data_IF_653188264389
#
_entry.id   IF_653188264389
#
_cell.length_a   1.000
_cell.length_b   1.000
_cell.length_c   1.000
_cell.angle_alpha   90.00
_cell.angle_beta   90.00
_cell.angle_gamma   90.00
#
_symmetry.space_group_name_H-M   'P 1'
#
loop_
_entity.id
_entity.type
_entity.pdbx_description
1 polymer ?
#
# COMPACT_ATOMS: atom_id res chain seq x y z
N UNK A 1 14.38 -13.80 -82.34
CA UNK A 1 13.58 -12.95 -81.43
C UNK A 1 12.28 -14.14 -81.07
N UNK A 2 12.30 -14.55 -79.87
CA UNK A 2 11.37 -15.88 -79.55
C UNK A 2 10.58 -15.04 -78.90
N UNK A 3 8.84 -14.84 -79.28
CA UNK A 3 7.72 -13.87 -78.85
C UNK A 3 6.98 -14.93 -77.78
N UNK A 4 7.48 -14.69 -76.93
CA UNK A 4 6.90 -15.04 -75.24
C UNK A 4 5.65 -14.66 -75.13
N UNK A 5 4.47 -15.86 -75.36
CA UNK A 5 3.25 -15.67 -75.44
C UNK A 5 2.66 -15.15 -74.18
N UNK A 6 1.75 -14.06 -74.01
CA UNK A 6 1.04 -13.33 -73.28
C UNK A 6 0.61 -14.12 -71.82
N UNK A 7 -0.68 -15.64 -72.34
CA UNK A 7 -0.49 -16.68 -71.34
C UNK A 7 0.76 -17.17 -70.45
N UNK A 8 1.89 -16.91 -70.71
CA UNK A 8 2.99 -17.63 -69.70
C UNK A 8 3.68 -16.20 -68.51
N UNK A 9 3.35 -15.27 -69.05
CA UNK A 9 3.52 -13.77 -67.94
C UNK A 9 2.40 -13.98 -67.16
N UNK A 10 1.30 -14.19 -67.32
CA UNK A 10 -0.22 -14.44 -66.96
C UNK A 10 0.18 -15.36 -65.76
N UNK A 11 0.85 -16.89 -66.33
CA UNK A 11 0.87 -18.00 -65.50
C UNK A 11 2.40 -17.69 -64.36
N UNK A 12 3.34 -16.63 -64.86
CA UNK A 12 4.83 -16.44 -64.23
C UNK A 12 3.87 -15.63 -62.71
N UNK A 13 3.09 -14.48 -63.29
CA UNK A 13 2.69 -13.51 -61.71
C UNK A 13 1.53 -14.40 -60.88
N UNK A 14 0.63 -15.13 -61.56
CA UNK A 14 0.03 -15.60 -60.83
C UNK A 14 0.69 -16.91 -59.46
N UNK A 15 2.14 -17.50 -59.84
CA UNK A 15 2.69 -18.37 -59.00
C UNK A 15 4.04 -17.50 -58.10
N UNK A 16 3.98 -15.84 -58.74
CA UNK A 16 4.68 -15.09 -58.13
C UNK A 16 3.24 -14.90 -56.73
N UNK A 17 2.27 -14.27 -56.86
CA UNK A 17 1.19 -13.92 -56.14
C UNK A 17 0.85 -15.47 -55.13
N UNK A 18 0.52 -16.30 -55.61
CA UNK A 18 1.10 -17.42 -54.76
C UNK A 18 1.71 -17.63 -53.53
N UNK A 19 3.32 -17.22 -54.21
CA UNK A 19 4.10 -17.72 -53.66
C UNK A 19 4.06 -17.15 -52.21
N UNK A 20 3.93 -15.40 -52.79
CA UNK A 20 3.70 -14.03 -51.28
C UNK A 20 2.65 -14.53 -50.41
N UNK A 21 1.36 -15.32 -50.73
CA UNK A 21 0.50 -15.89 -50.82
C UNK A 21 0.80 -16.47 -49.32
N UNK A 22 1.21 -17.99 -49.60
CA UNK A 22 1.78 -18.82 -48.71
C UNK A 22 2.76 -18.45 -47.77
N UNK A 23 3.99 -17.20 -48.00
CA UNK A 23 5.03 -16.90 -47.38
C UNK A 23 4.27 -15.74 -45.95
N UNK A 24 2.97 -14.63 -46.39
CA UNK A 24 1.83 -14.31 -45.18
C UNK A 24 1.26 -15.22 -44.23
N UNK A 25 0.73 -16.35 -44.92
CA UNK A 25 -0.03 -16.93 -44.57
C UNK A 25 1.01 -18.07 -43.11
N UNK A 26 2.29 -18.26 -44.01
CA UNK A 26 3.59 -19.09 -43.39
C UNK A 26 3.96 -18.03 -41.96
N UNK A 27 4.28 -16.77 -42.20
CA UNK A 27 4.43 -16.07 -41.22
C UNK A 27 3.54 -15.66 -40.27
N UNK A 28 1.74 -15.85 -40.67
CA UNK A 28 1.32 -15.57 -39.49
C UNK A 28 1.22 -16.67 -38.83
N UNK A 29 1.10 -17.69 -39.14
CA UNK A 29 0.66 -19.02 -38.45
C UNK A 29 2.07 -19.30 -37.32
N UNK A 30 3.24 -18.90 -37.61
CA UNK A 30 4.56 -19.20 -36.88
C UNK A 30 4.33 -17.95 -36.21
N UNK A 31 3.79 -16.66 -36.26
CA UNK A 31 3.82 -16.00 -35.19
C UNK A 31 2.28 -16.40 -33.91
N UNK A 32 1.10 -16.86 -34.47
CA UNK A 32 0.29 -17.08 -33.71
C UNK A 32 1.11 -18.41 -32.94
N UNK A 33 1.79 -19.63 -33.77
CA UNK A 33 2.67 -20.41 -32.37
C UNK A 33 3.27 -19.96 -31.36
N UNK A 34 4.11 -18.66 -31.79
CA UNK A 34 4.93 -18.10 -30.45
C UNK A 34 4.14 -17.58 -29.73
N UNK A 35 2.65 -17.17 -29.75
CA UNK A 35 1.81 -16.44 -28.59
C UNK A 35 1.38 -17.59 -27.86
N UNK A 36 0.99 -19.19 -28.54
CA UNK A 36 0.64 -20.21 -27.92
C UNK A 36 1.93 -20.97 -27.22
N UNK A 37 3.00 -20.31 -27.28
CA UNK A 37 4.12 -21.11 -26.54
C UNK A 37 3.09 -21.68 -24.85
N UNK A 38 3.73 -23.01 -24.80
CA UNK A 38 2.83 -23.28 -23.49
C UNK A 38 3.56 -22.74 -22.35
N UNK A 39 3.07 -22.28 -21.43
CA UNK A 39 3.76 -21.28 -20.16
C UNK A 39 5.10 -22.71 -19.45
N UNK A 40 6.26 -22.41 -19.73
CA UNK A 40 7.19 -22.66 -19.13
C UNK A 40 7.35 -23.33 -18.54
N UNK A 41 6.73 -24.91 -17.78
CA UNK A 41 6.18 -24.71 -16.27
C UNK A 41 7.37 -24.78 -15.17
N UNK A 42 7.20 -23.81 -14.96
CA UNK A 42 8.39 -23.33 -13.53
C UNK A 42 8.74 -24.31 -12.49
N UNK A 43 9.43 -25.35 -12.62
CA UNK A 43 9.63 -26.22 -11.53
C UNK A 43 10.00 -25.45 -10.32
N UNK A 44 8.89 -25.59 -9.52
CA UNK A 44 9.12 -24.46 -8.08
C UNK A 44 9.96 -25.17 -7.83
N UNK A 45 11.29 -24.29 -7.25
CA UNK A 45 12.12 -24.48 -6.58
C UNK A 45 11.60 -24.72 -5.23
N UNK A 46 11.94 -25.15 -4.29
CA UNK A 46 11.43 -24.97 -2.68
C UNK A 46 11.79 -23.96 -1.90
N UNK A 47 10.40 -22.51 -1.97
CA UNK A 47 11.18 -21.70 -0.93
C UNK A 47 11.88 -22.16 0.17
N UNK A 48 12.67 -21.43 0.37
CA UNK A 48 13.96 -21.80 1.65
C UNK A 48 12.60 -21.34 2.45
N UNK A 49 12.63 -22.70 3.54
CA UNK A 49 11.74 -22.57 4.73
C UNK A 49 11.92 -20.74 5.24
N UNK A 50 11.27 -20.28 5.96
CA UNK A 50 11.68 -18.54 6.15
C UNK A 50 12.84 -19.01 7.60
N UNK A 51 13.83 -18.34 7.39
CA UNK A 51 14.37 -18.57 8.58
C UNK A 51 14.04 -18.08 9.69
N UNK A 52 13.63 -18.78 10.83
CA UNK A 52 13.37 -18.19 11.86
C UNK A 52 13.70 -17.02 12.09
N UNK A 53 13.04 -15.98 12.06
CA UNK A 53 13.76 -14.25 11.98
C UNK A 53 14.03 -14.48 13.82
N UNK A 54 15.25 -14.69 13.52
CA UNK A 54 15.60 -13.99 15.06
C UNK A 54 14.60 -13.32 16.22
N UNK A 55 13.89 -13.73 17.22
CA UNK A 55 13.31 -12.30 17.82
C UNK A 55 13.43 -11.13 18.21
N UNK A 56 13.09 -10.48 17.86
CA UNK A 56 14.24 -9.03 18.44
C UNK A 56 14.25 -9.10 19.08
N UNK A 57 15.46 -8.96 19.65
CA UNK A 57 16.20 -9.14 21.01
C UNK A 57 15.76 -7.76 21.76
N UNK A 58 15.59 -7.89 23.08
CA UNK A 58 15.24 -6.29 24.07
C UNK A 58 16.65 -6.21 24.09
N UNK A 59 17.18 -4.63 23.68
CA UNK A 59 18.48 -4.42 23.90
C UNK A 59 18.55 -3.41 25.25
N UNK A 60 18.84 -3.37 26.47
CA UNK A 60 18.28 -2.73 27.78
C UNK A 60 18.61 -3.75 28.62
N UNK A 61 18.63 -2.56 30.16
CA UNK A 61 18.00 -3.18 31.27
C UNK A 61 15.90 -3.54 31.13
N UNK A 62 15.76 -4.35 31.75
CA UNK A 62 14.57 -5.06 31.62
C UNK A 62 13.78 -3.70 32.13
N UNK A 63 13.99 -3.30 32.76
CA UNK A 63 13.23 -2.18 33.48
C UNK A 63 12.81 -1.06 32.29
N UNK A 64 13.54 -0.66 31.91
CA UNK A 64 13.43 0.32 30.62
C UNK A 64 13.60 0.06 29.33
N UNK A 65 13.35 -0.71 27.98
CA UNK A 65 13.91 -1.12 27.15
C UNK A 65 12.62 -0.50 26.08
N UNK A 66 13.42 0.08 25.20
CA UNK A 66 13.13 0.39 23.67
C UNK A 66 12.52 -0.38 22.97
N UNK A 67 11.34 -1.03 22.74
CA UNK A 67 11.12 -1.50 21.53
C UNK A 67 11.62 -1.16 19.97
N UNK A 68 12.13 -2.33 19.37
CA UNK A 68 11.92 -1.72 17.50
C UNK A 68 11.21 -0.89 17.46
N UNK A 69 9.50 -1.31 17.76
CA UNK A 69 8.64 -0.27 17.02
C UNK A 69 8.37 1.21 17.81
N UNK A 70 9.25 1.47 18.44
CA UNK A 70 9.58 2.87 19.25
C UNK A 70 8.70 2.94 20.56
N UNK A 71 7.74 1.57 20.90
CA UNK A 71 7.63 1.56 22.26
C UNK A 71 8.39 0.91 23.50
N UNK A 72 7.94 2.03 24.69
CA UNK A 72 8.75 2.49 25.85
C UNK A 72 8.18 1.23 26.97
N UNK A 73 8.80 -0.01 26.87
CA UNK A 73 8.61 -1.95 27.79
C UNK A 73 9.03 -1.11 29.44
N UNK A 74 8.18 -0.71 30.10
CA UNK A 74 8.49 -0.87 31.86
C UNK A 74 8.24 -2.11 31.75
N UNK A 75 8.79 -3.45 31.81
CA UNK A 75 8.92 -4.41 32.50
C UNK A 75 9.54 -5.05 34.51
N UNK A 76 8.52 -5.42 34.98
CA UNK A 76 8.71 -5.86 36.64
C UNK A 76 8.21 -6.77 36.76
N UNK A 77 9.14 -7.98 37.18
CA UNK A 77 8.66 -9.18 38.12
C UNK A 77 8.31 -8.90 39.75
N UNK A 78 7.13 -9.18 40.17
CA UNK A 78 6.50 -9.44 41.18
C UNK A 78 6.50 -10.33 41.66
N UNK A 79 6.84 -11.23 42.90
CA UNK A 79 7.00 -12.43 43.19
C UNK A 79 5.77 -12.36 44.48
N UNK A 80 4.73 -12.84 44.70
CA UNK A 80 3.75 -13.07 45.70
C UNK A 80 4.04 -14.32 46.24
N UNK A 81 4.18 -14.19 47.74
CA UNK A 81 3.80 -15.85 48.71
C UNK A 81 2.35 -16.35 47.96
N UNK A 82 3.18 -18.02 47.62
CA UNK A 82 1.71 -18.86 47.30
C UNK A 82 2.16 -20.05 47.79
N UNK A 83 0.93 -20.60 47.57
CA UNK A 83 0.73 -22.21 48.08
C UNK A 83 1.28 -22.89 47.47
N UNK A 84 1.03 -24.09 47.62
CA UNK A 84 2.05 -25.29 46.84
C UNK A 84 2.20 -25.27 45.63
N UNK A 85 3.30 -25.85 44.41
CA UNK A 85 3.80 -25.48 43.23
C UNK A 85 2.54 -26.41 42.59
N UNK A 86 1.90 -27.36 43.59
CA UNK A 86 0.92 -28.38 42.62
C UNK A 86 -0.84 -27.22 42.17
N UNK A 87 -0.87 -26.52 43.56
CA UNK A 87 -2.33 -26.17 43.70
C UNK A 87 -2.11 -24.74 42.42
N UNK A 88 -0.73 -24.15 42.74
CA UNK A 88 -0.17 -22.81 42.17
C UNK A 88 -0.38 -23.19 40.54
N UNK A 89 0.15 -24.22 39.94
CA UNK A 89 0.43 -24.35 38.74
C UNK A 89 -1.50 -24.59 37.89
N UNK A 90 -1.74 -25.17 38.65
CA UNK A 90 -3.37 -24.86 37.94
C UNK A 90 -4.47 -23.67 37.95
N UNK A 91 -4.06 -22.93 38.94
CA UNK A 91 -4.46 -21.82 39.30
C UNK A 91 -4.01 -20.60 38.07
N UNK A 92 -4.86 -20.22 37.00
CA UNK A 92 -4.38 -19.20 35.80
C UNK A 92 -3.93 -18.17 36.40
N UNK A 93 -4.35 -17.59 37.77
CA UNK A 93 -3.78 -16.30 38.12
C UNK A 93 -2.54 -16.30 39.04
N UNK A 94 -1.94 -17.64 39.01
CA UNK A 94 -0.49 -17.71 39.46
C UNK A 94 0.46 -17.23 39.04
N UNK A 95 0.24 -16.91 37.49
CA UNK A 95 1.30 -16.60 36.26
C UNK A 95 0.38 -15.91 36.12
N UNK A 96 0.67 -14.40 35.92
CA UNK A 96 -0.68 -13.50 34.98
C UNK A 96 0.79 -12.34 34.60
N UNK A 97 0.12 -12.08 33.26
CA UNK A 97 0.85 -10.72 32.86
C UNK A 97 0.42 -9.60 32.41
N UNK A 98 0.15 -8.46 32.82
CA UNK A 98 -0.66 -7.46 32.44
C UNK A 98 -0.16 -6.42 31.70
N UNK A 99 -0.51 -6.21 30.54
CA UNK A 99 -0.38 -5.12 29.18
C UNK A 99 -0.77 -4.25 29.02
N UNK A 100 0.12 -3.12 29.60
CA UNK A 100 -0.57 -1.36 29.34
C UNK A 100 -0.35 -0.82 28.14
N UNK A 101 -0.90 -0.67 26.98
CA UNK A 101 -0.05 0.54 25.84
C UNK A 101 -1.00 1.62 26.70
N UNK A 102 -0.02 2.62 26.50
CA UNK A 102 -0.89 4.12 26.70
C UNK A 102 -0.05 4.44 25.35
N UNK A 103 -1.53 5.29 24.37
CA UNK A 103 -0.92 5.70 23.36
C UNK A 103 -2.04 6.85 23.59
N UNK A 104 -1.30 8.02 23.13
CA UNK A 104 -2.06 9.76 23.29
C UNK A 104 -2.52 9.95 21.73
N UNK A 105 -3.91 10.10 21.60
CA UNK A 105 -4.33 10.34 20.62
C UNK A 105 -4.08 12.35 20.06
N UNK A 106 -3.33 11.98 18.27
CA UNK A 106 -3.72 13.87 18.33
C UNK A 106 -4.86 14.66 17.96
N UNK A 107 -4.67 15.44 17.72
CA UNK A 107 -5.68 16.44 17.54
C UNK A 107 -5.11 17.23 16.25
N UNK A 108 -6.30 17.18 15.29
CA UNK A 108 -6.08 17.34 13.90
C UNK A 108 -5.44 18.96 13.65
N UNK A 109 -5.01 19.41 13.13
CA UNK A 109 -4.59 21.24 12.76
C UNK A 109 -5.99 21.06 11.71
N UNK A 110 -6.94 22.47 12.24
CA UNK A 110 -7.90 23.30 11.44
C UNK A 110 -7.46 25.01 11.08
N UNK A 111 -6.33 25.30 11.50
CA UNK A 111 -6.11 26.89 11.14
C UNK A 111 -4.99 26.68 10.05
N UNK A 112 -4.93 28.13 9.21
CA UNK A 112 -3.48 27.53 8.08
C UNK A 112 -2.23 28.06 8.98
N UNK A 113 -2.56 28.94 10.04
CA UNK A 113 -1.11 29.00 11.15
C UNK A 113 -0.97 27.51 11.85
N UNK A 114 -1.43 26.65 11.80
CA UNK A 114 -1.47 25.30 12.38
C UNK A 114 -0.96 24.63 11.60
N UNK A 115 -1.43 24.13 10.10
CA UNK A 115 -0.91 23.68 9.30
C UNK A 115 0.78 24.13 8.83
N UNK A 116 0.71 25.32 8.81
CA UNK A 116 2.13 25.97 8.49
C UNK A 116 3.16 25.80 9.46
N UNK A 117 2.90 25.37 10.69
CA UNK A 117 3.75 24.81 11.89
C UNK A 117 4.91 23.97 11.09
N UNK A 118 4.02 22.42 10.33
CA UNK A 118 4.11 21.33 9.82
C UNK A 118 5.02 22.01 8.40
N UNK A 119 4.35 22.87 7.37
CA UNK A 119 4.94 22.72 6.22
C UNK A 119 4.78 24.62 5.90
N UNK A 120 6.05 25.35 6.49
CA UNK A 120 6.26 26.74 6.40
C UNK A 120 5.29 27.38 5.29
N UNK A 121 5.87 26.86 4.10
CA UNK A 121 5.56 27.31 2.62
C UNK A 121 4.04 26.95 2.20
N UNK A 122 2.96 26.30 2.82
CA UNK A 122 1.95 26.19 2.43
C UNK A 122 1.14 27.12 2.12
N UNK A 123 1.42 28.07 2.60
CA UNK A 123 0.23 29.62 2.68
C UNK A 123 0.99 30.35 1.87
N UNK A 124 2.35 30.17 1.03
CA UNK A 124 2.96 30.93 0.19
C UNK A 124 2.61 29.94 -1.48
N UNK A 125 2.28 28.61 -1.06
CA UNK A 125 2.33 27.87 -2.62
C UNK A 125 0.72 27.48 -3.02
N UNK A 126 0.00 27.76 -1.67
CA UNK A 126 -1.33 28.02 -2.09
C UNK A 126 -2.34 28.77 -1.24
N UNK A 127 -2.45 30.17 -1.71
CA UNK A 127 -2.44 31.36 -1.20
C UNK A 127 -4.11 31.28 -1.14
N UNK A 128 -4.97 30.65 -2.42
CA UNK A 128 -6.54 30.60 -1.61
C UNK A 128 -6.25 29.19 -0.54
N UNK A 129 -6.02 29.10 -0.06
CA UNK A 129 -6.51 27.77 0.91
C UNK A 129 -7.29 28.03 2.29
N UNK A 130 -6.67 29.42 2.68
CA UNK A 130 -7.65 30.23 3.44
C UNK A 130 -8.75 30.49 3.54
N UNK A 131 -9.34 30.40 2.36
CA UNK A 131 -10.73 30.92 1.81
C UNK A 131 -11.66 29.49 1.53
N UNK A 132 -10.67 28.35 1.14
CA UNK A 132 -11.23 27.41 1.39
C UNK A 132 -11.58 26.50 2.43
N UNK A 133 -11.37 26.87 3.62
CA UNK A 133 -11.47 26.46 5.24
C UNK A 133 -12.49 26.77 5.83
N UNK A 134 -13.52 25.88 5.76
CA UNK A 134 -14.87 25.94 7.05
C UNK A 134 -14.57 26.11 8.38
N UNK A 135 -15.64 26.88 9.35
CA UNK A 135 -15.65 26.83 10.27
C UNK A 135 -15.01 25.44 11.13
N UNK A 136 -15.39 24.22 10.86
CA UNK A 136 -15.56 23.28 10.98
C UNK A 136 -14.71 21.99 9.87
N UNK A 137 -13.72 22.29 9.59
CA UNK A 137 -12.65 22.16 8.18
C UNK A 137 -12.56 20.45 8.64
N UNK A 138 -12.48 19.90 9.91
CA UNK A 138 -11.93 18.42 10.15
C UNK A 138 -13.13 17.36 9.10
N UNK A 139 -12.59 16.52 8.34
CA UNK A 139 -13.42 15.38 8.35
C UNK A 139 -13.17 14.42 8.89
N UNK A 140 -14.58 13.53 9.04
CA UNK A 140 -15.02 12.37 10.04
C UNK A 140 -13.79 11.13 10.10
N UNK A 141 -13.32 11.32 8.70
CA UNK A 141 -12.09 10.44 8.28
C UNK A 141 -10.74 10.22 9.22
N UNK A 142 -10.68 11.65 9.82
CA UNK A 142 -9.46 11.85 10.83
C UNK A 142 -10.04 10.91 11.59
N UNK A 143 -10.97 10.83 12.21
CA UNK A 143 -11.58 9.95 13.78
C UNK A 143 -11.42 8.32 12.92
N UNK A 144 -11.92 8.12 12.13
CA UNK A 144 -12.22 6.74 11.19
C UNK A 144 -11.03 6.00 11.54
N UNK A 145 -9.48 6.90 10.65
CA UNK A 145 -8.59 6.51 10.84
C UNK A 145 -7.49 6.14 12.31
N UNK A 146 -7.77 7.42 13.20
CA UNK A 146 -6.99 6.79 14.46
C UNK A 146 -8.24 5.92 15.53
N UNK A 147 -9.89 5.42 15.59
CA UNK A 147 -10.28 4.53 15.45
C UNK A 147 -9.48 2.93 15.25
N UNK A 148 -9.69 2.95 13.84
CA UNK A 148 -9.13 1.97 13.43
C UNK A 148 -7.43 1.22 13.84
N UNK A 149 -6.52 2.30 13.71
CA UNK A 149 -5.19 2.48 14.14
C UNK A 149 -5.12 2.21 15.86
N UNK A 150 -6.11 2.35 16.36
CA UNK A 150 -6.50 2.19 18.02
C UNK A 150 -6.59 -0.08 18.17
N UNK A 151 -7.76 0.21 17.19
CA UNK A 151 -8.42 -1.24 16.67
C UNK A 151 -7.14 -2.18 16.52
N UNK A 152 -6.15 -1.69 15.65
CA UNK A 152 -4.58 -2.57 15.38
C UNK A 152 -4.07 -2.98 16.53
N UNK A 153 -3.61 -1.51 17.69
CA UNK A 153 -3.13 -1.85 18.68
C UNK A 153 -3.73 -3.13 19.80
N UNK A 154 -5.01 -2.76 19.77
CA UNK A 154 -5.96 -3.98 20.71
C UNK A 154 -5.73 -4.97 20.02
N UNK A 155 -5.47 -5.28 18.93
CA UNK A 155 -5.64 -6.71 18.01
C UNK A 155 -4.43 -7.30 18.49
N UNK A 156 -3.21 -6.32 18.42
CA UNK A 156 -2.03 -6.88 18.35
C UNK A 156 -0.89 -6.67 19.38
N UNK A 157 -2.05 -6.58 20.52
CA UNK A 157 -1.21 -5.49 22.06
C UNK A 157 -0.48 -7.00 22.55
N UNK A 158 -1.06 -8.29 22.42
CA UNK A 158 -0.61 -9.32 22.96
C UNK A 158 1.16 -9.96 21.96
N UNK A 159 1.38 -8.92 20.63
CA UNK A 159 2.04 -9.66 19.57
C UNK A 159 2.84 -8.08 19.21
N UNK A 160 3.83 -7.72 21.10
CA UNK A 160 4.53 -6.77 20.49
C UNK A 160 4.87 -6.16 19.52
N UNK A 161 5.71 -7.44 18.46
CA UNK A 161 6.42 -7.12 16.86
C UNK A 161 5.43 -6.88 16.09
N UNK A 162 4.13 -6.88 16.17
CA UNK A 162 2.80 -6.57 15.43
C UNK A 162 2.36 -5.05 15.80
N UNK A 163 2.46 -4.67 17.04
CA UNK A 163 1.77 -3.42 17.06
C UNK A 163 2.51 -2.25 16.48
N UNK A 164 1.39 -1.74 15.65
CA UNK A 164 2.39 -0.42 15.27
C UNK A 164 3.26 0.52 15.65
N UNK A 165 4.26 1.34 15.45
CA UNK A 165 5.29 1.67 15.28
C UNK A 165 5.04 2.98 15.88
N UNK A 166 5.50 3.66 16.69
CA UNK A 166 5.12 5.29 17.24
C UNK A 166 5.23 6.06 15.89
N UNK A 167 5.72 5.73 15.13
CA UNK A 167 6.36 6.42 13.54
C UNK A 167 4.92 6.21 12.49
N UNK A 168 4.18 4.94 12.60
CA UNK A 168 3.00 5.33 11.60
C UNK A 168 1.59 5.34 12.47
N UNK A 169 1.71 4.82 13.97
CA UNK A 169 0.82 5.49 14.83
C UNK A 169 0.87 7.36 14.72
N UNK A 170 1.59 7.67 14.37
CA UNK A 170 1.58 9.39 14.41
C UNK A 170 1.78 9.88 12.96
N UNK A 171 1.81 9.07 11.89
CA UNK A 171 2.12 9.83 10.52
C UNK A 171 1.04 10.54 10.06
N UNK A 172 0.00 10.57 10.56
CA UNK A 172 -1.22 11.73 10.31
C UNK A 172 -1.92 12.96 10.85
N UNK A 173 -1.48 14.03 10.64
CA UNK A 173 -1.34 15.55 11.28
C UNK A 173 -2.84 15.60 10.72
N UNK A 174 -3.46 15.76 9.71
CA UNK A 174 -5.03 16.54 9.75
C UNK A 174 -5.63 15.80 8.41
N UNK A 175 -6.80 15.77 8.47
CA UNK A 175 -7.38 15.43 7.03
C UNK A 175 -8.64 16.60 7.41
N UNK A 176 -8.60 17.57 6.35
CA UNK A 176 -9.35 18.81 6.04
C UNK A 176 -10.53 18.54 4.95
N UNK A 177 -11.61 19.03 5.16
CA UNK A 177 -12.45 19.26 3.83
C UNK A 177 -12.59 20.61 3.26
N UNK A 178 -12.26 20.54 2.12
CA UNK A 178 -12.18 21.89 1.66
C UNK A 178 -13.40 22.46 0.76
N UNK A 179 -14.09 23.58 0.46
CA UNK A 179 -14.72 23.91 -0.50
C UNK A 179 -14.14 24.94 -1.39
N UNK A 180 -14.27 25.23 -2.45
CA UNK A 180 -14.06 26.59 -3.03
C UNK A 180 -15.01 27.75 -3.10
N UNK A 181 -14.82 28.90 -2.75
CA UNK A 181 -16.14 29.63 -2.58
C UNK A 181 -16.70 29.83 -3.78
N UNK A 182 -15.93 30.45 -4.80
CA UNK A 182 -16.60 30.96 -6.06
C UNK A 182 -17.13 29.18 -6.74
N UNK A 183 -16.43 28.13 -7.06
CA UNK A 183 -16.56 27.30 -8.23
C UNK A 183 -17.56 25.99 -7.62
N UNK A 184 -17.44 26.45 -5.88
CA UNK A 184 -17.78 25.27 -5.03
C UNK A 184 -17.56 23.74 -5.27
N UNK A 185 -15.98 23.15 -5.88
CA UNK A 185 -15.41 22.14 -6.02
C UNK A 185 -15.19 22.00 -4.48
N UNK A 186 -15.07 20.51 -3.92
CA UNK A 186 -15.04 20.25 -3.17
C UNK A 186 -13.72 19.50 -2.89
N UNK A 187 -13.08 19.58 -2.00
CA UNK A 187 -11.25 18.92 -2.08
C UNK A 187 -11.10 18.09 -0.59
N UNK A 188 -10.11 17.53 -0.43
CA UNK A 188 -9.90 16.95 0.57
C UNK A 188 -8.05 16.96 0.61
N UNK A 189 -8.29 17.99 1.57
CA UNK A 189 -6.17 18.02 2.29
C UNK A 189 -6.18 17.50 3.14
N UNK A 190 -5.15 16.52 2.98
CA UNK A 190 -4.38 15.42 3.79
C UNK A 190 -2.79 16.08 4.11
N UNK A 191 -2.61 16.26 5.68
CA UNK A 191 -1.35 16.26 5.81
C UNK A 191 -1.00 15.67 6.92
N UNK A 192 0.09 15.02 5.91
CA UNK A 192 0.43 13.30 7.13
C UNK A 192 1.58 13.66 6.07
N UNK A 193 2.85 12.87 6.97
CA UNK A 193 3.99 12.05 6.77
C UNK A 193 3.92 11.17 6.09
N UNK A 194 3.98 10.68 4.84
CA UNK A 194 4.46 9.45 4.02
C UNK A 194 5.61 8.77 3.83
N UNK A 195 6.02 7.60 4.35
CA UNK A 195 7.37 7.44 4.02
C UNK A 195 7.58 7.14 2.53
N UNK A 196 8.75 7.34 2.00
CA UNK A 196 8.78 7.54 0.39
C UNK A 196 8.93 6.09 -0.27
N UNK A 197 7.70 6.35 -0.82
CA UNK A 197 7.35 5.26 -1.86
C UNK A 197 6.85 5.99 -2.88
N UNK A 198 8.35 6.29 -3.83
CA UNK A 198 8.49 6.67 -5.20
C UNK A 198 7.68 6.08 -6.61
N UNK A 199 7.24 4.82 -6.50
CA UNK A 199 6.52 3.66 -7.22
C UNK A 199 5.01 4.08 -6.96
N UNK A 200 4.87 5.12 -8.00
CA UNK A 200 3.20 5.20 -8.29
C UNK A 200 2.84 4.50 -9.16
N UNK A 201 2.06 3.48 -8.28
CA UNK A 201 1.38 2.12 -9.34
C UNK A 201 -0.12 3.06 -10.28
N UNK A 202 0.24 2.52 -11.67
CA UNK A 202 -1.04 2.88 -12.03
C UNK A 202 -1.99 1.71 -12.16
N UNK A 203 -3.07 1.68 -12.13
CA UNK A 203 -3.92 0.89 -11.93
C UNK A 203 -4.76 0.55 -13.20
N UNK A 204 -4.63 1.15 -14.48
CA UNK A 204 -4.43 1.02 -15.76
C UNK A 204 -3.83 0.68 -16.81
N UNK A 205 -2.33 0.51 -15.81
CA UNK A 205 -1.72 -0.56 -16.62
C UNK A 205 -0.59 -1.63 -16.02
N UNK A 206 -1.39 -1.79 -14.86
CA UNK A 206 -1.21 -3.01 -13.69
C UNK A 206 -1.86 -3.86 -14.28
N UNK A 207 -1.64 -5.09 -14.05
CA UNK A 207 -3.40 -6.33 -14.36
C UNK A 207 -3.89 -6.19 -12.96
N UNK A 208 -4.54 -6.72 -12.97
CA UNK A 208 -5.80 -7.00 -11.93
C UNK A 208 -5.11 -7.29 -10.60
N UNK A 209 -4.58 -6.72 -9.78
CA UNK A 209 -4.12 -7.40 -8.45
C UNK A 209 -4.83 -8.28 -7.33
N UNK A 210 -4.92 -9.32 -6.63
CA UNK A 210 -5.21 -10.21 -6.45
C UNK A 210 -5.96 -8.99 -4.68
N UNK A 211 -6.04 -7.90 -4.31
CA UNK A 211 -6.85 -7.07 -3.98
C UNK A 211 -6.21 -6.36 -2.57
N UNK A 212 -6.23 -5.99 -1.67
CA UNK A 212 -5.90 -4.61 -0.77
C UNK A 212 -5.13 -5.74 0.39
N UNK A 213 -3.75 -5.85 0.26
CA UNK A 213 -3.24 -6.17 1.26
C UNK A 213 -2.74 -4.98 2.17
N UNK A 214 -1.89 -5.60 3.62
CA UNK A 214 -1.67 -4.68 4.88
C UNK A 214 -0.48 -3.55 3.66
N UNK A 215 0.32 -4.13 2.95
CA UNK A 215 1.19 -3.04 2.90
C UNK A 215 0.80 -2.83 1.24
N UNK A 216 -0.62 -2.72 0.55
CA UNK A 216 -1.20 -2.32 -0.49
C UNK A 216 -0.97 -0.70 -0.43
N UNK A 217 0.18 -0.15 -1.97
CA UNK A 217 -0.27 0.84 -2.09
C UNK A 217 -1.44 1.58 -2.93
N UNK A 218 -2.03 2.48 -2.47
CA UNK A 218 -2.97 3.04 -3.43
C UNK A 218 -2.26 3.39 -4.90
N UNK A 219 -3.51 2.93 -5.73
CA UNK A 219 -2.81 3.57 -7.07
C UNK A 219 -3.67 5.12 -7.59
N UNK A 220 -2.63 5.90 -7.03
CA UNK A 220 -3.20 7.54 -7.07
C UNK A 220 -1.77 7.76 -8.73
N UNK A 221 -1.43 6.98 -9.39
CA UNK A 221 -1.27 7.70 -10.61
C UNK A 221 -2.52 8.76 -11.56
N UNK A 222 -2.22 10.11 -10.93
CA UNK A 222 -3.21 10.99 -11.91
C UNK A 222 -2.60 11.83 -12.81
N UNK A 223 -1.40 11.67 -13.16
CA UNK A 223 -0.16 12.16 -14.18
C UNK A 223 -0.58 11.41 -15.62
N UNK A 224 -1.05 10.98 -15.63
CA UNK A 224 -0.44 9.36 -16.91
C UNK A 224 -2.08 9.74 -17.49
N UNK A 225 -2.09 9.67 -18.95
CA UNK A 225 -3.19 9.77 -19.83
C UNK A 225 -3.30 8.00 -19.61
N UNK A 226 -4.83 8.29 -19.05
CA UNK A 226 -5.69 6.73 -19.36
C UNK A 226 -5.33 6.22 -20.91
N UNK A 227 -5.03 4.52 -20.52
CA UNK A 227 -5.47 3.72 -21.60
C UNK A 227 -6.39 2.83 -21.96
N UNK A 228 -7.07 3.08 -20.99
CA UNK A 228 -8.77 2.14 -20.49
C UNK A 228 -9.85 3.26 -19.88
N UNK A 229 -11.27 3.23 -20.34
CA UNK A 229 -12.31 3.51 -19.66
C UNK A 229 -12.33 2.83 -18.72
N UNK A 230 -11.81 1.67 -18.14
CA UNK A 230 -11.92 0.91 -17.35
C UNK A 230 -11.26 2.11 -15.78
N UNK A 231 -12.39 2.06 -14.95
CA UNK A 231 -12.93 2.71 -13.42
C UNK A 231 -11.18 2.00 -12.61
N UNK A 232 -10.84 3.16 -11.93
CA UNK A 232 -9.95 2.40 -10.50
C UNK A 232 -10.29 1.20 -9.86
N UNK A 233 -10.04 -0.05 -10.13
CA UNK A 233 -11.00 -0.79 -9.15
C UNK A 233 -10.61 -0.73 -7.02
N UNK A 234 -9.30 0.03 -6.96
CA UNK A 234 -9.28 0.54 -5.53
C UNK A 234 -9.93 2.22 -5.14
N UNK A 235 -10.23 3.00 -5.91
CA UNK A 235 -11.25 4.21 -5.78
C UNK A 235 -12.60 4.10 -6.19
N UNK A 236 -13.41 4.68 -5.13
CA UNK A 236 -14.76 4.79 -5.18
C UNK A 236 -15.32 5.56 -5.68
#
# INVERSE_FOLDING_TARGET
MRRIRLRTWRRVVFVLLAAIFAAIVYRWISLERLQHAPPVEVVATPSPEPTRTRSPFITGKLETAKLFNGVTLHAKVETLPGGDAMTERVDPESYVLDLKLQARLPSPNKTIEELAKITPQLPTLLPGLTAMLSPDPVSPLFAQLYETKVKVLRENLARLDQVLSRHNFFDCQTVLQLQHPQSHRKALLLQADMDVDADGSDADRMPIGTGISTNFKPFTSYRWLKKTPAPNPYLP
#
